data_IF_573539946078
#
_entry.id   IF_573539946078
#
_cell.length_a   1.000
_cell.length_b   1.000
_cell.length_c   1.000
_cell.angle_alpha   90.00
_cell.angle_beta   90.00
_cell.angle_gamma   90.00
#
_symmetry.space_group_name_H-M   'P 1'
#
loop_
_entity.id
_entity.type
_entity.pdbx_description
1 polymer ?
#
# COMPACT_ATOMS: atom_id res chain seq x y z
N UNK A 1 20.05 2.97 33.97
CA UNK A 1 19.63 1.87 32.93
C UNK A 1 20.73 3.41 31.46
N UNK A 2 21.66 2.58 31.55
CA UNK A 2 22.53 2.95 30.55
C UNK A 2 21.57 3.44 28.75
N UNK A 3 21.57 4.62 28.82
CA UNK A 3 21.26 5.49 27.35
C UNK A 3 21.16 4.30 26.14
N UNK A 4 20.63 3.68 25.93
CA UNK A 4 21.05 3.35 24.16
C UNK A 4 21.55 4.12 23.61
N UNK A 5 22.95 4.06 22.50
CA UNK A 5 22.96 4.83 21.55
C UNK A 5 21.37 5.14 20.43
N UNK A 6 20.94 6.17 19.74
CA UNK A 6 19.75 5.61 18.89
C UNK A 6 20.24 5.47 17.64
N UNK A 7 21.49 5.37 17.63
CA UNK A 7 22.32 4.69 16.27
C UNK A 7 21.97 2.83 16.12
N UNK A 8 22.66 2.59 17.59
CA UNK A 8 22.37 0.92 17.56
C UNK A 8 21.10 0.40 17.79
N UNK A 9 20.47 1.71 18.50
CA UNK A 9 19.00 1.44 18.24
C UNK A 9 18.09 0.80 16.79
N UNK A 10 18.52 1.97 16.01
CA UNK A 10 17.87 2.36 14.70
C UNK A 10 18.51 0.80 14.07
N UNK A 11 19.65 0.75 14.20
CA UNK A 11 20.46 -0.41 13.36
C UNK A 11 19.36 -1.92 13.96
N UNK A 12 19.24 -1.94 15.10
CA UNK A 12 18.34 -3.20 15.38
C UNK A 12 17.52 -3.45 14.64
N UNK A 13 16.78 -2.15 14.81
CA UNK A 13 15.01 -2.24 14.09
C UNK A 13 15.15 -2.56 12.67
N UNK A 14 16.43 -1.70 11.67
CA UNK A 14 16.43 -1.93 10.58
C UNK A 14 16.85 -3.33 10.66
N UNK A 15 17.54 -4.13 11.30
CA UNK A 15 17.77 -5.74 10.86
C UNK A 15 16.58 -6.24 10.98
N UNK A 16 15.43 -6.28 11.81
CA UNK A 16 14.22 -6.56 12.71
C UNK A 16 13.78 -6.90 11.32
N UNK A 17 13.49 -5.77 10.56
CA UNK A 17 12.72 -5.23 9.49
C UNK A 17 12.98 -5.76 8.33
N UNK A 18 14.43 -5.56 8.00
CA UNK A 18 14.91 -6.37 6.85
C UNK A 18 14.85 -8.24 6.90
N UNK A 19 14.60 -8.52 7.79
CA UNK A 19 14.84 -10.38 8.89
C UNK A 19 13.57 -10.65 7.70
N UNK A 20 12.02 -9.79 7.57
CA UNK A 20 11.04 -10.06 6.91
C UNK A 20 11.31 -10.27 5.07
N UNK A 21 11.89 -8.98 4.98
CA UNK A 21 12.25 -8.82 3.68
C UNK A 21 13.05 -10.04 3.26
N UNK A 22 13.67 -10.08 3.91
CA UNK A 22 14.95 -11.37 3.30
C UNK A 22 14.03 -12.51 3.28
N UNK A 23 13.51 -12.83 4.28
CA UNK A 23 12.59 -14.55 4.74
C UNK A 23 11.54 -14.13 3.51
N UNK A 24 10.77 -13.21 3.07
CA UNK A 24 9.96 -13.21 2.04
C UNK A 24 10.31 -13.11 0.70
N UNK A 25 11.84 -12.65 0.54
CA UNK A 25 12.62 -12.61 -0.76
C UNK A 25 13.08 -13.87 -0.78
N UNK A 26 13.62 -14.81 0.34
CA UNK A 26 14.22 -15.79 0.04
C UNK A 26 13.14 -17.25 -0.80
N UNK A 27 11.55 -16.93 0.20
CA UNK A 27 10.86 -17.81 -0.19
C UNK A 27 10.68 -17.58 -1.87
N UNK A 28 10.53 -16.85 -2.77
CA UNK A 28 10.48 -15.96 -3.85
C UNK A 28 11.82 -16.30 -4.59
N UNK A 29 13.07 -16.86 -4.02
CA UNK A 29 14.25 -17.32 -5.08
C UNK A 29 14.45 -16.12 -5.11
N UNK A 30 15.08 -14.86 -4.39
CA UNK A 30 15.47 -14.23 -4.37
C UNK A 30 17.01 -14.38 -3.74
N UNK A 31 18.03 -14.43 -4.53
CA UNK A 31 19.51 -14.44 -3.43
C UNK A 31 20.06 -13.09 -3.24
N UNK A 32 20.49 -13.63 -2.06
CA UNK A 32 21.25 -12.64 -1.24
C UNK A 32 22.04 -11.33 -2.22
N UNK A 33 22.98 -11.64 -3.20
CA UNK A 33 22.68 -10.32 -4.01
C UNK A 33 22.09 -9.66 -4.83
N UNK A 34 20.94 -10.31 -4.69
CA UNK A 34 19.62 -9.27 -5.06
C UNK A 34 19.55 -8.33 -4.28
N UNK A 35 18.72 -8.97 -2.95
CA UNK A 35 18.62 -8.41 -2.03
C UNK A 35 19.87 -6.81 -1.69
N UNK A 36 20.93 -7.39 -1.44
CA UNK A 36 22.08 -6.59 -0.99
C UNK A 36 21.98 -5.80 -2.55
N UNK A 37 21.52 -5.88 -3.71
CA UNK A 37 22.04 -4.87 -4.78
C UNK A 37 20.30 -3.76 -4.53
N UNK A 38 19.13 -4.55 -4.56
CA UNK A 38 18.36 -3.38 -3.81
C UNK A 38 18.05 -2.66 -2.78
N UNK A 39 18.97 -3.48 -1.52
CA UNK A 39 18.93 -2.21 -0.57
C UNK A 39 20.30 -1.07 -0.67
N UNK A 40 21.19 -2.12 -1.95
CA UNK A 40 22.16 -0.21 -2.30
C UNK A 40 21.69 0.56 -2.90
N UNK A 41 20.84 0.56 -3.69
CA UNK A 41 20.10 1.49 -4.66
C UNK A 41 19.23 2.16 -3.63
N UNK A 42 18.59 1.48 -2.85
CA UNK A 42 17.71 2.16 -2.18
C UNK A 42 18.28 3.37 -1.34
N UNK A 43 19.57 2.51 -0.68
CA UNK A 43 20.29 3.91 0.38
C UNK A 43 20.96 4.50 -1.00
N UNK A 44 21.42 4.28 -2.27
CA UNK A 44 21.59 5.59 -3.29
C UNK A 44 20.61 6.73 -3.63
N UNK A 45 18.82 6.12 -3.55
CA UNK A 45 17.98 6.70 -3.62
C UNK A 45 17.76 7.75 -2.75
N UNK A 46 17.92 7.19 -1.66
CA UNK A 46 17.57 7.87 -0.10
C UNK A 46 18.56 9.03 0.17
N UNK A 47 19.75 9.10 -0.46
CA UNK A 47 21.00 9.74 -0.09
C UNK A 47 20.72 11.00 -1.54
N UNK A 48 20.56 10.86 -2.38
CA UNK A 48 19.86 11.25 -3.91
C UNK A 48 18.66 12.31 -3.02
N UNK A 49 17.60 12.10 -3.00
CA UNK A 49 16.41 12.45 -2.42
C UNK A 49 16.82 13.61 -1.14
N UNK A 50 17.77 13.58 -0.54
CA UNK A 50 18.44 14.12 0.90
C UNK A 50 18.86 15.57 0.30
N UNK A 51 20.15 15.51 -0.66
CA UNK A 51 20.78 16.44 -1.38
C UNK A 51 20.34 17.08 -2.12
N UNK A 52 18.90 16.31 -2.93
CA UNK A 52 17.86 17.47 -3.73
C UNK A 52 17.39 18.33 -2.74
N UNK A 53 16.72 17.61 -1.82
CA UNK A 53 15.72 18.24 -0.22
C UNK A 53 16.34 19.66 0.05
N UNK A 54 17.88 19.49 0.14
CA UNK A 54 18.64 20.51 0.49
C UNK A 54 19.57 21.48 -0.24
N UNK A 55 18.88 21.35 -1.57
CA UNK A 55 19.41 22.02 -2.59
C UNK A 55 20.98 21.99 -2.66
N UNK A 56 21.90 20.30 -2.15
CA UNK A 56 23.12 20.34 -2.34
C UNK A 56 23.58 19.84 -2.89
N UNK A 57 24.88 19.72 -3.90
CA UNK A 57 25.71 19.67 -5.51
C UNK A 57 25.41 17.81 -5.50
N UNK A 58 24.70 17.74 -6.08
CA UNK A 58 24.42 15.74 -6.69
C UNK A 58 26.03 15.75 -6.84
N UNK A 59 27.05 14.66 -6.57
CA UNK A 59 28.11 14.32 -7.32
C UNK A 59 28.30 12.53 -6.56
N UNK A 60 28.79 11.97 -7.65
CA UNK A 60 29.13 10.69 -7.53
C UNK A 60 30.63 10.80 -6.06
N UNK A 61 30.88 11.82 -6.33
CA UNK A 61 32.20 12.32 -4.88
C UNK A 61 31.22 12.35 -3.25
N UNK A 62 30.30 13.33 -3.56
CA UNK A 62 29.11 13.49 -2.08
C UNK A 62 28.60 11.94 -1.55
N UNK A 63 27.85 11.76 -3.14
CA UNK A 63 27.38 10.29 -2.69
C UNK A 63 28.35 9.45 -1.80
N UNK A 64 29.13 9.12 -2.46
CA UNK A 64 30.16 8.73 -1.99
C UNK A 64 30.38 8.46 -0.54
N UNK A 65 30.38 10.00 0.12
CA UNK A 65 30.91 10.23 1.19
C UNK A 65 29.67 10.10 2.25
N UNK A 66 29.13 10.30 1.76
CA UNK A 66 27.62 10.36 2.98
C UNK A 66 27.44 8.54 2.69
N UNK A 67 27.28 7.54 1.60
CA UNK A 67 27.02 6.39 2.00
C UNK A 67 27.77 5.28 1.80
N UNK A 68 29.22 5.51 1.67
CA UNK A 68 30.63 4.66 1.41
C UNK A 68 30.41 3.55 0.52
N UNK A 69 29.30 3.88 -0.81
CA UNK A 69 29.44 2.46 -1.55
C UNK A 69 30.82 3.34 -2.48
N UNK A 70 30.99 2.40 -3.27
CA UNK A 70 32.04 2.77 -4.03
C UNK A 70 32.08 3.34 -5.45
N UNK A 71 32.35 4.47 -5.91
CA UNK A 71 32.44 5.22 -6.89
C UNK A 71 32.27 4.90 -7.72
N UNK A 72 32.53 3.42 -8.29
CA UNK A 72 32.18 2.90 -9.63
C UNK A 72 30.41 2.23 -9.85
N UNK A 73 30.10 2.14 -8.56
CA UNK A 73 29.02 1.66 -8.42
C UNK A 73 27.80 2.78 -8.77
N UNK A 74 28.19 3.62 -7.49
CA UNK A 74 27.51 5.30 -7.80
C UNK A 74 27.49 5.72 -9.46
N UNK A 75 28.42 5.43 -9.67
CA UNK A 75 28.47 6.29 -11.02
C UNK A 75 27.68 5.20 -12.16
N UNK A 76 27.65 3.66 -11.94
CA UNK A 76 26.68 3.31 -12.81
C UNK A 76 25.32 3.21 -12.57
N UNK A 77 25.23 3.18 -11.30
CA UNK A 77 23.71 3.76 -10.72
C UNK A 77 22.89 4.76 -11.28
N UNK A 78 23.92 6.48 -11.19
CA UNK A 78 23.69 7.60 -11.78
C UNK A 78 23.77 7.52 -13.51
N UNK A 79 24.31 6.75 -14.13
CA UNK A 79 24.41 6.64 -15.94
C UNK A 79 22.41 5.71 -16.01
N UNK A 80 22.20 4.86 -15.01
CA UNK A 80 20.60 3.47 -15.34
C UNK A 80 20.13 4.63 -14.74
N UNK A 81 20.10 5.72 -13.95
CA UNK A 81 19.09 6.53 -13.82
C UNK A 81 18.51 7.71 -14.98
N UNK A 82 19.55 8.10 -15.47
CA UNK A 82 19.68 9.04 -16.39
C UNK A 82 18.87 8.31 -17.59
N UNK A 83 19.81 7.03 -17.91
CA UNK A 83 18.98 6.47 -19.48
C UNK A 83 17.57 5.47 -18.61
N UNK A 84 17.26 5.96 -18.17
CA UNK A 84 15.92 5.52 -17.25
C UNK A 84 14.32 6.33 -17.78
N UNK A 85 13.81 5.92 -18.59
CA UNK A 85 12.30 6.54 -19.18
C UNK A 85 11.78 6.80 -17.88
N UNK A 86 11.14 8.02 -17.57
CA UNK A 86 10.45 9.08 -16.64
C UNK A 86 9.57 7.48 -16.06
N UNK A 87 9.84 6.72 -15.28
CA UNK A 87 9.28 5.95 -14.98
C UNK A 87 8.01 6.70 -13.55
N UNK A 88 7.39 7.41 -14.24
CA UNK A 88 5.88 6.75 -12.70
C UNK A 88 5.78 6.17 -12.04
N UNK A 89 6.19 6.17 -11.61
CA UNK A 89 6.40 5.20 -10.19
C UNK A 89 4.98 5.15 -9.76
N UNK A 90 4.10 3.88 -10.63
CA UNK A 90 2.55 3.87 -10.31
C UNK A 90 2.78 3.26 -9.09
N UNK A 91 1.86 3.92 -8.27
CA UNK A 91 1.50 3.46 -7.13
C UNK A 91 0.68 2.08 -6.96
N UNK A 92 1.10 1.28 -6.12
CA UNK A 92 0.65 -0.14 -6.40
C UNK A 92 -1.07 0.01 -5.84
N UNK A 93 -1.66 1.03 -5.37
CA UNK A 93 -2.91 1.27 -5.42
C UNK A 93 -3.57 1.82 -6.84
N UNK A 94 -2.86 2.17 -7.98
CA UNK A 94 -3.59 2.41 -9.15
C UNK A 94 -3.38 1.40 -10.34
N UNK A 95 -3.86 0.17 -9.77
CA UNK A 95 -4.25 -0.64 -10.56
C UNK A 95 -5.61 -1.49 -10.81
N UNK A 96 -6.26 -1.27 -11.73
CA UNK A 96 -7.68 -0.95 -12.12
C UNK A 96 -8.33 -1.88 -11.22
N UNK A 97 -7.57 -3.05 -11.14
CA UNK A 97 -8.74 -4.03 -9.82
C UNK A 97 -8.85 -3.21 -8.36
N UNK A 98 -7.31 -2.92 -7.74
CA UNK A 98 -7.43 -2.32 -6.64
C UNK A 98 -8.77 -1.46 -6.39
N UNK A 99 -8.45 -0.65 -7.43
CA UNK A 99 -9.67 0.62 -7.68
C UNK A 99 -11.04 0.10 -7.57
N UNK A 100 -10.91 -0.80 -8.45
CA UNK A 100 -12.60 -1.45 -8.38
C UNK A 100 -12.94 -2.05 -7.37
N UNK A 101 -11.97 -3.24 -6.23
CA UNK A 101 -12.13 -3.55 -5.58
C UNK A 101 -12.69 -2.75 -4.57
N UNK A 102 -11.92 -1.86 -4.33
CA UNK A 102 -11.69 -0.88 -2.74
C UNK A 102 -13.35 0.45 -3.05
N UNK A 103 -13.69 0.66 -4.49
CA UNK A 103 -14.37 1.49 -4.61
C UNK A 103 -15.88 1.10 -4.58
N UNK A 104 -16.06 -0.40 -4.83
CA UNK A 104 -17.09 -1.75 -4.71
C UNK A 104 -17.56 -1.56 -2.98
N UNK A 105 -16.46 -2.14 -2.22
CA UNK A 105 -16.48 -2.32 -0.78
C UNK A 105 -16.73 -0.69 0.16
N UNK A 106 -16.62 0.14 -0.07
CA UNK A 106 -16.75 1.24 0.14
C UNK A 106 -17.64 2.62 -0.15
N UNK A 107 -17.58 2.55 -1.37
CA UNK A 107 -18.37 3.50 -2.04
C UNK A 107 -20.09 3.02 -1.68
N UNK A 108 -20.89 4.33 -1.42
CA UNK A 108 -22.17 3.86 -0.90
C UNK A 108 -23.35 3.68 -2.04
N UNK A 109 -22.96 4.16 -3.47
CA UNK A 109 -24.09 3.55 -4.51
C UNK A 109 -23.57 1.99 -5.00
N UNK A 110 -22.72 1.66 -4.44
CA UNK A 110 -22.26 -0.09 -4.45
C UNK A 110 -22.68 -0.71 -3.13
N UNK A 111 -23.37 -0.30 -2.07
CA UNK A 111 -23.43 -0.96 -1.11
C UNK A 111 -24.79 -0.84 -0.61
N UNK A 112 -25.33 -2.02 0.14
CA UNK A 112 -26.74 -2.59 0.83
C UNK A 112 -27.18 -1.34 1.89
N UNK A 113 -27.84 -1.17 2.30
CA UNK A 113 -28.35 -0.41 3.27
C UNK A 113 -27.74 -1.03 4.64
N UNK A 114 -27.37 -2.19 4.90
CA UNK A 114 -26.27 -3.20 5.83
C UNK A 114 -25.46 -2.93 5.65
N UNK A 115 -24.89 -2.12 4.82
CA UNK A 115 -23.33 -2.01 4.00
C UNK A 115 -22.42 -3.04 3.67
N UNK A 116 -23.05 -4.22 3.03
CA UNK A 116 -22.61 -5.30 2.75
C UNK A 116 -22.55 -4.69 0.86
N UNK A 117 -21.61 -5.28 0.08
CA UNK A 117 -21.26 -4.78 -1.63
C UNK A 117 -22.72 -5.64 -2.05
N UNK A 118 -23.15 -4.60 -2.62
CA UNK A 118 -24.11 -5.59 -3.77
C UNK A 118 -23.77 -6.02 -4.38
N UNK A 119 -24.52 -7.24 -5.36
CA UNK A 119 -24.58 -7.93 -6.33
C UNK A 119 -24.46 -7.22 -7.61
N UNK A 120 -23.38 -6.83 -8.28
CA UNK A 120 -23.48 -6.24 -9.89
C UNK A 120 -23.93 -7.35 -10.70
N UNK A 121 -24.44 -6.51 -11.75
CA UNK A 121 -24.63 -7.40 -12.98
C UNK A 121 -23.61 -6.72 -13.85
N UNK A 122 -22.93 -6.94 -14.44
CA UNK A 122 -21.84 -6.64 -15.69
C UNK A 122 -22.64 -5.44 -16.64
N UNK A 123 -23.55 -5.44 -17.13
CA UNK A 123 -24.05 -4.09 -18.17
C UNK A 123 -25.07 -3.61 -16.96
N UNK A 124 -25.36 -2.29 -17.19
CA UNK A 124 -26.14 -1.59 -16.43
C UNK A 124 -27.35 -1.98 -17.25
N UNK A 125 -28.62 -1.76 -15.66
CA UNK A 125 -29.74 -1.96 -16.11
C UNK A 125 -30.68 -0.73 -15.41
N UNK A 126 -31.83 -0.86 -15.41
CA UNK A 126 -32.53 0.37 -15.32
C UNK A 126 -32.80 0.61 -14.13
N UNK A 127 -32.63 -0.46 -13.05
CA UNK A 127 -32.63 -0.69 -11.42
C UNK A 127 -31.58 -0.53 -10.59
N UNK A 128 -30.43 0.07 -10.58
CA UNK A 128 -29.74 -0.24 -9.84
C UNK A 128 -27.96 0.10 -10.60
N UNK A 129 -26.92 0.09 -10.07
CA UNK A 129 -25.46 0.07 -10.42
C UNK A 129 -25.47 -1.38 -11.05
N UNK A 130 -23.76 -0.94 -12.27
CA UNK A 130 -23.52 -2.16 -12.75
C UNK A 130 -21.98 -2.25 -12.77
N UNK A 131 -21.27 -3.42 -13.00
CA UNK A 131 -19.86 -3.75 -12.90
C UNK A 131 -19.28 -2.77 -13.86
N UNK A 132 -19.66 -2.79 -15.03
CA UNK A 132 -19.23 -2.06 -16.13
C UNK A 132 -19.01 -0.65 -15.34
N UNK A 133 -20.49 0.31 -15.03
CA UNK A 133 -20.26 1.80 -14.45
C UNK A 133 -19.29 1.87 -13.29
N UNK A 134 -18.73 1.04 -12.18
CA UNK A 134 -18.42 0.26 -11.97
C UNK A 134 -16.80 1.02 -12.23
N UNK A 135 -15.97 0.20 -13.30
CA UNK A 135 -14.98 0.45 -14.05
C UNK A 135 -15.06 1.44 -14.68
N UNK A 136 -15.82 1.95 -15.19
CA UNK A 136 -16.48 3.93 -16.13
C UNK A 136 -15.37 4.75 -14.90
N UNK A 137 -16.24 4.62 -13.77
CA UNK A 137 -15.65 5.42 -12.83
C UNK A 137 -14.12 5.38 -12.42
N UNK A 138 -13.38 4.47 -12.84
CA UNK A 138 -12.73 3.82 -12.03
C UNK A 138 -11.15 4.88 -13.45
N UNK A 139 -11.60 4.87 -14.48
CA UNK A 139 -11.17 5.70 -15.39
C UNK A 139 -11.58 4.87 -17.36
N UNK A 140 -11.18 5.49 -18.57
CA UNK A 140 -12.14 5.75 -19.30
C UNK A 140 -11.16 4.64 -20.21
N UNK A 141 -9.76 4.10 -19.97
CA UNK A 141 -9.37 3.43 -20.61
C UNK A 141 -9.04 1.98 -20.02
N UNK A 142 -9.60 1.60 -19.16
CA UNK A 142 -9.96 0.14 -18.12
C UNK A 142 -10.74 -0.56 -18.68
N UNK A 143 -10.99 -1.58 -19.32
CA UNK A 143 -11.90 -2.46 -19.89
C UNK A 143 -12.44 -3.05 -18.98
N UNK A 144 -13.70 -3.27 -18.44
CA UNK A 144 -14.52 -3.70 -17.26
C UNK A 144 -14.69 -5.83 -17.64
N UNK A 145 -14.27 -6.12 -18.75
CA UNK A 145 -14.27 -7.63 -19.33
C UNK A 145 -13.29 -7.90 -18.71
N UNK A 146 -12.01 -7.14 -19.32
CA UNK A 146 -10.38 -7.98 -18.66
C UNK A 146 -10.05 -7.78 -17.20
N UNK A 147 -10.64 -6.69 -16.17
CA UNK A 147 -10.72 -6.52 -14.90
C UNK A 147 -11.69 -7.63 -13.92
N UNK A 148 -13.11 -7.66 -14.54
CA UNK A 148 -13.87 -8.92 -13.97
C UNK A 148 -12.99 -10.43 -14.30
N UNK A 149 -12.40 -10.84 -15.20
CA UNK A 149 -11.74 -12.00 -15.69
C UNK A 149 -10.87 -12.28 -14.38
N UNK A 150 -10.13 -11.12 -14.14
CA UNK A 150 -8.54 -10.66 -13.47
C UNK A 150 -9.08 -11.10 -11.87
N UNK A 151 -10.24 -9.99 -11.43
CA UNK A 151 -10.63 -10.62 -10.37
C UNK A 151 -11.66 -12.22 -9.83
N UNK A 152 -11.90 -12.16 -10.98
CA UNK A 152 -12.40 -13.80 -10.78
C UNK A 152 -11.22 -14.92 -11.10
N UNK A 153 -10.34 -14.67 -11.87
CA UNK A 153 -9.21 -15.52 -11.66
C UNK A 153 -8.45 -15.28 -10.25
N UNK A 154 -8.66 -13.95 -9.50
CA UNK A 154 -8.12 -13.31 -8.56
C UNK A 154 -8.80 -14.24 -7.12
N UNK A 155 -9.42 -14.89 -7.43
CA UNK A 155 -10.75 -15.52 -6.76
C UNK A 155 -11.51 -14.31 -5.52
N UNK A 156 -11.65 -12.41 -6.52
CA UNK A 156 -12.16 -11.84 -5.60
C UNK A 156 -13.46 -11.33 -5.90
N UNK A 157 -13.96 -12.11 -7.18
CA UNK A 157 -15.38 -11.69 -7.67
C UNK A 157 -15.57 -13.18 -7.73
N UNK A 158 -16.94 -13.80 -7.33
CA UNK A 158 -17.71 -14.87 -7.43
C UNK A 158 -18.45 -14.44 -8.95
N UNK A 159 -18.81 -15.71 -9.94
CA UNK A 159 -19.71 -15.64 -10.73
C UNK A 159 -20.66 -16.56 -10.35
N UNK A 160 -22.21 -15.80 -10.19
CA UNK A 160 -22.83 -16.39 -9.87
C UNK A 160 -23.69 -17.25 -10.73
N UNK A 161 -22.82 -17.59 -12.23
CA UNK A 161 -23.40 -17.60 -13.60
C UNK A 161 -25.18 -17.32 -14.15
N UNK A 162 -25.16 -16.50 -13.26
CA UNK A 162 -26.96 -16.02 -13.64
C UNK A 162 -26.50 -14.18 -14.74
N UNK A 163 -25.27 -13.92 -15.01
CA UNK A 163 -24.95 -12.64 -15.35
C UNK A 163 -24.68 -11.79 -14.43
N UNK A 164 -24.79 -12.15 -12.97
CA UNK A 164 -24.23 -11.35 -12.11
C UNK A 164 -22.99 -12.10 -11.45
N UNK A 165 -22.60 -10.40 -10.46
CA UNK A 165 -21.15 -10.65 -9.95
C UNK A 165 -21.29 -10.38 -8.32
N UNK A 166 -20.47 -11.21 -7.66
CA UNK A 166 -20.38 -10.79 -5.93
C UNK A 166 -19.22 -10.43 -5.34
N UNK A 167 -18.66 -9.51 -5.12
CA UNK A 167 -17.65 -9.55 -4.38
C UNK A 167 -17.09 -10.30 -3.21
N UNK A 168 -16.10 -11.27 -3.47
CA UNK A 168 -16.01 -11.82 -2.19
C UNK A 168 -15.80 -11.54 -0.92
N UNK A 169 -16.49 -12.05 -0.01
CA UNK A 169 -16.54 -11.75 1.42
C UNK A 169 -15.22 -11.86 2.04
N UNK A 170 -14.45 -10.61 1.94
CA UNK A 170 -13.11 -10.58 2.90
C UNK A 170 -12.28 -9.91 2.46
N UNK A 171 -11.63 -8.78 3.31
CA UNK A 171 -10.83 -7.20 2.44
C UNK A 171 -9.70 -7.95 1.32
N UNK A 172 -9.43 -7.30 0.07
CA UNK A 172 -8.97 -7.63 -0.97
C UNK A 172 -8.00 -7.96 -0.16
N UNK A 173 -7.13 -9.17 -0.53
CA UNK A 173 -5.74 -10.20 -0.24
C UNK A 173 -5.58 -10.21 -1.72
N UNK A 174 -4.66 -9.88 -2.08
CA UNK A 174 -4.47 -10.85 -3.65
C UNK A 174 -3.95 -12.03 -3.74
N UNK A 175 -4.18 -12.52 -4.43
CA UNK A 175 -3.75 -14.21 -4.75
C UNK A 175 -2.26 -14.08 -4.37
N UNK A 176 -1.97 -15.18 -3.05
CA UNK A 176 -0.66 -15.39 -2.77
C UNK A 176 0.46 -15.44 -4.03
N UNK A 177 1.53 -14.90 -3.87
CA UNK A 177 2.77 -14.83 -4.73
C UNK A 177 2.70 -14.05 -5.79
N UNK A 178 0.91 -13.68 -5.88
CA UNK A 178 1.10 -12.90 -7.07
C UNK A 178 1.98 -10.93 -7.57
N UNK A 179 2.25 -10.70 -8.22
CA UNK A 179 3.06 -9.13 -8.79
C UNK A 179 1.98 -8.16 -7.90
N UNK A 180 0.99 -8.36 -8.01
CA UNK A 180 -0.42 -7.55 -7.33
C UNK A 180 -0.18 -7.59 -5.54
N UNK A 181 0.04 -8.96 -5.31
CA UNK A 181 0.25 -9.12 -3.24
C UNK A 181 1.81 -8.40 -3.19
N UNK A 182 2.46 -8.10 -4.09
CA UNK A 182 3.97 -7.97 -3.46
C UNK A 182 3.73 -6.00 -4.34
N UNK A 183 3.35 -5.77 -4.76
CA UNK A 183 2.28 -4.40 -4.86
C UNK A 183 1.80 -3.90 -3.68
N UNK A 184 0.99 -4.21 -3.26
CA UNK A 184 0.10 -4.54 -2.33
C UNK A 184 0.76 -4.36 -0.75
N UNK A 185 1.75 -4.99 -0.71
CA UNK A 185 2.93 -5.36 0.22
C UNK A 185 3.42 -3.93 0.18
N UNK A 186 4.03 -3.39 -0.78
CA UNK A 186 5.05 -2.46 -1.46
C UNK A 186 4.51 -0.95 -0.68
N UNK A 187 3.23 -0.83 -1.19
CA UNK A 187 2.30 0.67 -1.12
C UNK A 187 1.99 0.37 0.58
N UNK A 188 1.47 -0.57 1.12
CA UNK A 188 0.76 -0.73 2.64
C UNK A 188 1.36 -0.31 3.29
N UNK A 189 2.88 -1.26 3.43
CA UNK A 189 3.55 -1.53 4.38
C UNK A 189 5.16 -0.79 4.40
N UNK A 190 5.27 0.00 2.93
CA UNK A 190 5.87 1.49 2.55
C UNK A 190 5.66 2.42 2.92
N UNK A 191 4.28 3.15 2.99
CA UNK A 191 3.79 4.42 3.45
C UNK A 191 3.41 4.49 4.60
N UNK A 192 2.77 3.15 5.56
CA UNK A 192 3.68 2.63 6.98
C UNK A 192 4.80 2.93 8.06
N UNK A 193 5.85 2.28 6.97
CA UNK A 193 7.24 2.63 7.00
C UNK A 193 7.66 4.04 6.63
N UNK A 194 7.39 4.73 6.50
CA UNK A 194 7.39 6.32 5.51
C UNK A 194 6.97 7.13 6.80
N UNK A 195 5.75 6.96 7.46
CA UNK A 195 5.11 7.51 8.55
C UNK A 195 5.70 7.61 9.90
N UNK A 196 6.26 5.95 10.19
CA UNK A 196 6.93 6.04 11.46
C UNK A 196 8.21 6.27 11.32
N UNK A 197 9.14 6.49 10.09
CA UNK A 197 10.39 6.96 10.23
C UNK A 197 10.43 8.22 10.52
N UNK A 198 9.37 8.74 9.73
CA UNK A 198 8.88 10.76 9.69
C UNK A 198 8.98 10.85 11.50
N UNK A 199 8.42 9.80 12.38
CA UNK A 199 7.66 9.82 13.17
C UNK A 199 8.91 10.05 14.50
N UNK A 200 9.66 9.22 14.00
CA UNK A 200 10.80 9.15 14.70
C UNK A 200 12.27 10.60 14.96
N UNK A 201 11.69 11.55 14.04
CA UNK A 201 12.51 12.74 14.28
C UNK A 201 12.06 14.26 14.30
N UNK A 202 10.31 13.43 13.78
CA UNK A 202 9.43 15.06 13.91
C UNK A 202 8.94 15.43 15.19
N UNK A 203 8.82 16.79 15.12
CA UNK A 203 8.30 17.70 16.10
C UNK A 203 6.79 16.75 16.60
N UNK A 204 6.22 17.02 17.74
CA UNK A 204 4.56 15.92 18.04
C UNK A 204 4.04 16.93 17.95
N UNK A 205 3.50 17.90 16.83
CA UNK A 205 2.86 18.52 15.66
C UNK A 205 2.73 18.13 14.64
N UNK A 206 3.58 17.74 14.15
CA UNK A 206 3.99 17.60 12.72
C UNK A 206 3.85 15.65 12.80
N UNK A 207 3.97 15.04 13.73
CA UNK A 207 4.13 13.45 13.60
C UNK A 207 2.29 13.01 12.93
N UNK A 208 2.60 11.72 11.97
CA UNK A 208 1.54 10.88 11.61
C UNK A 208 0.83 10.59 12.76
N UNK A 209 -0.20 9.93 12.87
CA UNK A 209 -1.12 9.01 13.23
C UNK A 209 -0.30 8.31 13.40
N UNK A 210 -0.36 7.56 14.59
CA UNK A 210 0.64 5.83 14.86
C UNK A 210 0.15 5.56 15.93
N UNK A 211 -0.95 4.29 16.26
CA UNK A 211 -1.67 3.88 17.49
C UNK A 211 -1.21 2.10 17.42
N UNK A 212 -0.93 1.38 17.91
CA UNK A 212 -0.88 0.05 18.57
C UNK A 212 -1.45 -0.04 19.56
N UNK A 213 -1.93 -1.37 19.78
CA UNK A 213 -1.94 -2.08 20.77
C UNK A 213 -1.12 -3.57 21.03
N UNK A 214 -0.82 -4.32 22.43
CA UNK A 214 0.01 -5.22 22.58
C UNK A 214 -0.65 -5.78 23.65
N UNK A 215 -0.92 -7.17 23.42
CA UNK A 215 -1.30 -8.27 24.45
C UNK A 215 -0.63 -9.60 23.95
N UNK A 216 0.33 -9.95 25.05
CA UNK A 216 1.29 -10.81 25.00
C UNK A 216 0.37 -12.67 25.57
N UNK A 217 -0.88 -12.25 26.06
CA UNK A 217 -1.62 -13.94 26.79
C UNK A 217 -2.82 -13.51 26.50
N UNK A 218 -2.91 -13.77 24.95
CA UNK A 218 -4.36 -13.85 24.95
C UNK A 218 -4.73 -16.00 24.76
N UNK A 219 -5.89 -16.26 24.78
CA UNK A 219 -6.61 -17.13 24.64
C UNK A 219 -7.10 -17.26 23.13
N UNK A 220 -6.71 -18.40 22.53
CA UNK A 220 -7.32 -18.53 21.31
C UNK A 220 -8.53 -17.93 21.23
N UNK A 221 -10.10 -18.21 21.58
CA UNK A 221 -11.11 -17.87 22.20
C UNK A 221 -11.03 -15.92 21.68
N UNK A 222 -10.39 -15.68 22.65
CA UNK A 222 -9.74 -14.21 22.48
C UNK A 222 -9.76 -13.73 21.28
N UNK A 223 -8.64 -14.00 20.91
CA UNK A 223 -7.80 -13.66 19.34
C UNK A 223 -9.09 -14.13 18.68
N UNK A 224 -9.74 -15.60 18.17
CA UNK A 224 -10.69 -15.05 17.40
C UNK A 224 -12.04 -13.72 17.40
N UNK A 225 -12.40 -13.67 18.68
CA UNK A 225 -13.51 -13.06 18.97
C UNK A 225 -12.54 -10.98 18.29
N UNK A 226 -11.01 -11.12 18.97
CA UNK A 226 -10.64 -9.74 18.70
C UNK A 226 -10.77 -9.60 16.93
N UNK A 227 -10.34 -10.53 16.16
CA UNK A 227 -10.17 -10.61 15.02
C UNK A 227 -11.52 -10.26 13.93
N UNK A 228 -12.72 -10.65 14.90
CA UNK A 228 -13.83 -10.52 13.81
C UNK A 228 -14.46 -9.23 14.33
N UNK A 229 -14.23 -8.86 15.55
CA UNK A 229 -14.32 -7.57 15.58
C UNK A 229 -14.33 -6.55 15.38
N UNK A 230 -12.14 -6.90 15.00
CA UNK A 230 -11.72 -5.44 14.46
C UNK A 230 -12.14 -5.65 12.87
N UNK A 231 -12.20 -6.65 12.34
CA UNK A 231 -12.93 -6.44 10.99
C UNK A 231 -13.94 -5.83 10.52
N UNK A 232 -14.71 -5.73 11.52
CA UNK A 232 -15.84 -5.19 11.09
C UNK A 232 -15.50 -3.80 11.54
N UNK A 233 -15.03 -2.91 12.50
CA UNK A 233 -14.88 -1.55 12.93
C UNK A 233 -13.79 -1.26 12.11
N UNK A 234 -12.92 -1.92 11.65
CA UNK A 234 -12.05 -1.38 10.49
C UNK A 234 -12.78 -0.85 9.02
N UNK A 235 -13.51 -1.90 8.97
CA UNK A 235 -14.39 -1.63 7.62
C UNK A 235 -15.10 -0.56 7.78
N UNK A 236 -16.03 -0.18 8.87
CA UNK A 236 -16.39 0.78 9.19
C UNK A 236 -15.83 2.40 8.77
N UNK A 237 -14.68 1.96 9.59
CA UNK A 237 -14.23 3.19 9.75
C UNK A 237 -12.88 3.48 8.55
N UNK A 238 -12.68 2.45 7.65
CA UNK A 238 -12.02 2.85 6.09
C UNK A 238 -13.33 3.24 5.01
N UNK A 239 -14.38 2.84 5.93
CA UNK A 239 -15.82 3.96 4.73
C UNK A 239 -16.22 4.99 5.25
N UNK A 240 -15.98 5.55 6.51
CA UNK A 240 -16.25 6.92 7.02
C UNK A 240 -15.01 7.73 6.38
N UNK A 241 -13.84 7.33 6.22
CA UNK A 241 -12.59 8.15 5.74
C UNK A 241 -13.00 8.07 4.57
N UNK A 242 -13.14 7.59 3.45
CA UNK A 242 -13.88 7.40 2.03
C UNK A 242 -14.81 8.40 1.95
N UNK A 243 -16.09 8.26 2.46
CA UNK A 243 -17.37 9.15 2.68
C UNK A 243 -16.71 10.45 2.58
N UNK A 244 -15.67 10.73 3.96
CA UNK A 244 -15.13 12.13 4.01
C UNK A 244 -14.32 12.43 2.55
N UNK A 245 -14.05 11.58 1.99
CA UNK A 245 -12.69 12.07 1.17
C UNK A 245 -13.82 12.81 -0.14
N UNK A 246 -15.01 12.25 -0.28
CA UNK A 246 -16.10 12.44 -1.25
C UNK A 246 -15.72 14.31 -1.82
N UNK A 247 -15.77 14.36 -3.15
CA UNK A 247 -15.97 15.60 -3.23
C UNK A 247 -17.16 16.04 -3.02
N UNK A 248 -17.56 17.06 -2.00
CA UNK A 248 -18.93 18.09 -1.79
C UNK A 248 -19.60 18.28 -3.49
N UNK A 249 -20.80 17.67 -3.59
CA UNK A 249 -21.31 17.57 -4.53
C UNK A 249 -21.51 19.48 -4.95
N UNK A 250 -20.90 19.58 -6.44
CA UNK A 250 -21.09 20.80 -6.95
C UNK A 250 -19.37 21.33 -7.53
N UNK A 251 -18.54 20.50 -6.86
CA UNK A 251 -17.00 20.67 -7.36
C UNK A 251 -16.92 19.46 -8.35
N UNK A 252 -16.57 20.36 -10.08
CA UNK A 252 -15.87 18.52 -10.23
C UNK A 252 -14.76 18.77 -10.11
N UNK A 253 -14.51 16.73 -10.08
CA UNK A 253 -13.29 16.64 -10.21
C UNK A 253 -12.10 16.39 -11.55
N UNK A 254 -12.34 17.95 -11.86
CA UNK A 254 -11.74 18.77 -13.22
C UNK A 254 -10.95 19.57 -13.54
N UNK A 255 -10.60 19.98 -11.91
CA UNK A 255 -9.95 21.32 -11.79
C UNK A 255 -8.57 20.88 -12.65
N UNK A 256 -8.18 21.29 -13.21
CA UNK A 256 -6.85 21.24 -14.18
C UNK A 256 -6.20 22.73 -13.41
N UNK A 257 -5.21 22.80 -12.83
CA UNK A 257 -3.97 23.72 -12.86
C UNK A 257 -3.66 24.21 -11.14
N UNK A 258 -2.66 23.42 -10.84
CA UNK A 258 -1.94 24.58 -9.78
C UNK A 258 -2.45 24.26 -8.11
N UNK A 259 -3.63 23.29 -7.84
CA UNK A 259 -3.14 23.14 -6.24
C UNK A 259 -2.82 21.75 -5.96
N UNK A 260 -1.69 21.54 -5.71
CA UNK A 260 -1.17 20.37 -6.14
C UNK A 260 -1.86 19.44 -4.64
N UNK A 261 -2.38 18.20 -5.51
CA UNK A 261 -3.94 16.80 -4.42
C UNK A 261 -3.14 16.54 -3.34
N UNK A 262 -3.19 16.06 -2.11
CA UNK A 262 -2.41 15.45 -1.48
C UNK A 262 -2.89 13.87 -1.55
N UNK A 263 -1.95 13.18 -1.72
CA UNK A 263 -2.61 11.80 -1.54
C UNK A 263 -2.20 11.32 0.42
N UNK A 264 -3.40 10.50 0.42
CA UNK A 264 -3.99 10.33 1.80
C UNK A 264 -3.64 8.25 1.76
N UNK A 265 -3.20 8.07 2.37
CA UNK A 265 -3.21 6.26 2.90
C UNK A 265 -3.84 6.35 4.12
N UNK A 266 -4.82 5.12 4.63
CA UNK A 266 -5.01 4.97 5.91
C UNK A 266 -5.67 3.55 5.70
N UNK A 267 -4.70 2.89 6.53
CA UNK A 267 -4.33 1.12 6.73
C UNK A 267 -4.62 0.75 8.75
N UNK A 268 -5.65 -0.42 8.56
CA UNK A 268 -5.80 -1.32 9.49
C UNK A 268 -5.01 -2.73 8.96
N UNK A 269 -4.11 -3.31 10.38
CA UNK A 269 -3.70 -4.55 10.68
C UNK A 269 -3.66 -5.14 11.49
N UNK A 270 -4.14 -6.39 11.88
CA UNK A 270 -4.11 -7.55 12.81
C UNK A 270 -2.97 -8.74 12.43
N UNK A 271 -2.07 -8.39 13.73
CA UNK A 271 -1.15 -9.67 13.56
C UNK A 271 -0.90 -10.50 14.62
N UNK A 272 -0.89 -11.93 14.48
CA UNK A 272 -0.53 -12.92 15.73
C UNK A 272 0.25 -13.73 15.37
N UNK A 273 0.94 -14.14 16.45
CA UNK A 273 1.95 -15.10 15.95
C UNK A 273 1.54 -16.19 17.54
N UNK A 274 2.26 -17.00 17.57
CA UNK A 274 2.46 -17.92 18.88
C UNK A 274 3.15 -17.39 19.70
N UNK A 275 2.71 -17.06 20.92
CA UNK A 275 3.53 -16.46 22.35
C UNK A 275 4.95 -17.19 22.24
N UNK A 276 6.02 -16.47 22.73
CA UNK A 276 7.40 -17.01 22.74
C UNK A 276 6.91 -18.15 24.30
N UNK A 277 7.10 -19.49 24.20
CA UNK A 277 6.99 -20.00 25.15
C UNK A 277 8.48 -19.69 25.81
#
# INVERSE_FOLDING_TARGET
MTETDPKIAYLAAARRLMHELADGGLRMGLSHGMLETALRDATLEAAFTQFESTGAKITTSALHVATGIHRREISRWMKEREDAPEQTVRTPNDSPSARVVTRWSTNRSYLSKEGAPLVLPMAKRSDGPSFAQLVDEIGPEVRAKSVLEGLIAAGLVEDLQDGTYRLAAGAYLPEANSTESIEFLSANVGDHLSAAVHNISAPAEERFFERAMFNGDLSPQTVTVMREALSVSAMNLLREMVDLSAPETGQSAGGSGDAGGQRVRIGVYFYQDEADT
#
